data_IF_416798653620
#
_entry.id   IF_416798653620
#
_cell.length_a   1.000
_cell.length_b   1.000
_cell.length_c   1.000
_cell.angle_alpha   90.00
_cell.angle_beta   90.00
_cell.angle_gamma   90.00
#
_symmetry.space_group_name_H-M   'P 1'
#
loop_
_entity.id
_entity.type
_entity.pdbx_description
1 polymer ?
#
# COMPACT_ATOMS: atom_id res chain seq x y z
N UNK A 1 4.83 6.49 10.89
CA UNK A 1 3.68 5.27 9.91
C UNK A 1 4.81 4.18 9.30
N UNK A 2 5.27 3.05 9.84
CA UNK A 2 5.87 2.13 9.25
C UNK A 2 4.94 1.80 7.96
N UNK A 3 5.88 0.53 7.01
CA UNK A 3 4.72 0.41 6.14
C UNK A 3 4.29 -1.19 6.34
N UNK A 4 4.73 -1.84 7.46
CA UNK A 4 3.90 -2.77 8.34
C UNK A 4 3.29 -2.41 9.09
N UNK A 5 2.16 -1.03 9.50
CA UNK A 5 1.83 -0.99 10.95
C UNK A 5 0.47 -1.51 9.76
N UNK A 6 -0.45 -1.66 11.00
CA UNK A 6 -1.76 -2.07 9.81
C UNK A 6 -2.58 -0.89 9.54
N UNK A 7 -2.99 -1.21 8.21
CA UNK A 7 -3.83 -0.33 7.04
C UNK A 7 -4.77 0.52 8.04
N UNK A 8 -5.43 -0.43 8.52
CA UNK A 8 -7.21 -0.16 9.62
C UNK A 8 -6.81 -0.47 11.35
N UNK A 9 -5.94 0.48 11.58
CA UNK A 9 -5.60 0.31 12.80
C UNK A 9 -6.95 0.43 13.79
N UNK A 10 -7.19 -1.18 14.28
CA UNK A 10 -8.17 -0.80 15.44
C UNK A 10 -7.53 -0.57 17.08
N UNK A 11 -8.02 0.38 17.68
CA UNK A 11 -7.62 0.78 19.25
C UNK A 11 -8.20 -0.32 20.02
N UNK A 12 -8.04 -1.74 19.97
CA UNK A 12 -8.51 -2.14 21.70
C UNK A 12 -7.25 -2.45 22.72
N UNK A 13 -8.03 -1.91 23.42
CA UNK A 13 -7.20 -1.43 25.40
C UNK A 13 -6.38 -2.48 25.08
N UNK A 14 -6.78 -3.70 24.76
CA UNK A 14 -5.72 -4.95 24.99
C UNK A 14 -4.69 -5.23 23.68
N UNK A 15 -3.32 -5.21 24.51
CA UNK A 15 -1.92 -5.55 22.99
C UNK A 15 -2.32 -6.89 22.15
N UNK A 16 -3.16 -6.21 21.07
CA UNK A 16 -3.43 -7.49 20.05
C UNK A 16 -2.45 -7.45 19.24
N UNK A 17 -1.56 -8.48 18.83
CA UNK A 17 -0.32 -8.57 17.83
C UNK A 17 -0.96 -7.81 16.75
N UNK A 18 0.12 -7.09 15.99
CA UNK A 18 -0.53 -6.16 14.38
C UNK A 18 -0.90 -7.12 13.98
N UNK A 19 -2.61 -7.32 14.14
CA UNK A 19 -3.06 -8.04 13.05
C UNK A 19 -3.94 -7.01 12.09
N UNK A 20 -4.15 -7.66 11.09
CA UNK A 20 -4.29 -6.72 9.63
C UNK A 20 -3.76 -6.94 8.65
N UNK A 21 -4.39 -6.50 7.74
CA UNK A 21 -3.45 -6.08 6.17
C UNK A 21 -2.49 -5.18 6.33
N UNK A 22 -1.17 -5.13 6.15
CA UNK A 22 -0.51 -3.81 6.29
C UNK A 22 -0.12 -2.60 5.27
N UNK A 23 -0.01 -1.34 5.60
CA UNK A 23 -0.54 0.13 5.12
C UNK A 23 0.06 -0.25 3.32
N UNK A 24 1.33 -0.86 3.30
CA UNK A 24 1.63 -1.12 2.17
C UNK A 24 0.99 -1.80 1.36
N UNK A 25 0.71 -3.44 1.88
CA UNK A 25 -0.07 -4.10 0.50
C UNK A 25 -1.74 -3.08 0.54
N UNK A 26 -2.11 -2.49 1.28
CA UNK A 26 -3.41 -1.70 0.93
C UNK A 26 -3.11 -0.66 0.00
N UNK A 27 -2.28 0.07 0.35
CA UNK A 27 -1.80 0.67 -0.91
C UNK A 27 -1.15 0.49 -2.01
N UNK A 28 -0.09 -0.78 -2.18
CA UNK A 28 -0.41 -1.53 -2.95
C UNK A 28 -1.71 -1.82 -4.12
N UNK A 29 -2.71 -2.26 -3.54
CA UNK A 29 -4.15 -2.71 -4.30
C UNK A 29 -4.52 -2.03 -4.50
N UNK A 30 -4.32 -0.69 -4.17
CA UNK A 30 -4.77 0.44 -4.48
C UNK A 30 -4.69 1.40 -5.65
N UNK A 31 -3.18 1.02 -5.57
CA UNK A 31 -1.95 1.43 -7.24
C UNK A 31 -2.57 0.36 -8.22
N UNK A 32 -2.48 -0.66 -7.75
CA UNK A 32 -2.60 -2.11 -8.43
C UNK A 32 -3.86 -1.73 -9.62
N UNK A 33 -5.12 -0.88 -8.71
CA UNK A 33 -6.36 -0.86 -8.99
C UNK A 33 -5.95 0.31 -10.38
N UNK A 34 -5.41 1.41 -9.92
CA UNK A 34 -5.63 2.50 -10.75
C UNK A 34 -4.64 2.02 -11.87
N UNK A 35 -3.48 1.42 -12.26
CA UNK A 35 -2.66 1.24 -13.25
C UNK A 35 -3.52 0.21 -13.81
N UNK A 36 -4.75 -0.68 -13.33
CA UNK A 36 -5.35 -1.36 -14.61
C UNK A 36 -6.10 -0.51 -15.23
N UNK A 37 -6.96 -0.01 -14.68
CA UNK A 37 -8.04 0.99 -15.22
C UNK A 37 -7.62 2.21 -16.11
N UNK A 38 -5.79 2.07 -15.63
CA UNK A 38 -5.21 3.43 -16.56
C UNK A 38 -5.38 2.94 -18.28
N UNK A 39 -5.52 1.61 -18.63
CA UNK A 39 -5.33 0.85 -20.23
C UNK A 39 -3.26 0.71 -20.11
N UNK A 40 -2.69 1.62 -19.03
CA UNK A 40 -1.38 1.12 -19.58
C UNK A 40 -0.75 -0.16 -19.11
N UNK A 41 -1.79 -1.04 -18.98
CA UNK A 41 -1.18 -2.50 -18.44
C UNK A 41 -0.99 -3.46 -19.93
N UNK A 42 -1.31 -2.89 -21.21
CA UNK A 42 -1.51 -3.76 -22.23
C UNK A 42 -0.37 -4.48 -22.82
N UNK A 43 0.82 -3.87 -22.35
CA UNK A 43 1.95 -4.34 -22.72
C UNK A 43 3.19 -4.80 -21.69
N UNK A 44 2.71 -4.76 -19.91
CA UNK A 44 3.77 -5.32 -18.98
C UNK A 44 3.28 -6.87 -18.30
N UNK A 45 4.12 -7.07 -18.09
CA UNK A 45 4.23 -8.73 -17.40
C UNK A 45 3.48 -8.50 -15.69
N UNK A 46 2.95 -9.51 -15.60
CA UNK A 46 2.76 -9.16 -14.07
C UNK A 46 3.18 -8.60 -13.33
N UNK A 47 4.68 -9.34 -13.05
CA UNK A 47 5.28 -9.36 -12.53
C UNK A 47 5.68 -7.56 -12.21
N UNK A 48 5.98 -6.73 -13.72
CA UNK A 48 5.97 -5.40 -13.82
C UNK A 48 5.06 -4.43 -13.47
N UNK A 49 3.30 -5.14 -13.58
CA UNK A 49 2.54 -4.49 -12.97
C UNK A 49 2.45 -4.68 -11.63
N UNK A 50 2.81 -5.43 -10.91
CA UNK A 50 3.17 -5.86 -9.47
C UNK A 50 4.02 -4.93 -8.87
N UNK A 51 5.42 -4.88 -9.60
CA UNK A 51 6.54 -4.18 -8.72
C UNK A 51 6.23 -2.60 -8.93
N UNK A 52 5.37 -1.94 -9.77
CA UNK A 52 4.96 -0.82 -10.41
C UNK A 52 3.81 -0.30 -8.98
N UNK A 53 3.39 -1.20 -8.69
CA UNK A 53 1.81 -0.92 -7.76
C UNK A 53 2.69 -0.88 -5.91
N UNK A 54 3.74 -1.36 -6.20
CA UNK A 54 4.48 -1.49 -4.70
C UNK A 54 5.27 -0.01 -4.45
N UNK A 55 6.07 -0.01 -6.00
CA UNK A 55 6.51 1.45 -6.24
C UNK A 55 5.80 2.24 -5.90
N UNK A 56 4.67 2.63 -6.15
CA UNK A 56 3.84 3.52 -6.38
C UNK A 56 3.44 3.35 -4.41
N UNK A 57 3.13 2.68 -4.10
CA UNK A 57 2.50 2.27 -2.37
C UNK A 57 3.62 3.13 -1.86
N UNK A 58 5.31 2.67 -1.83
CA UNK A 58 5.86 3.22 -0.98
C UNK A 58 6.23 4.94 -0.63
N UNK A 59 6.12 5.07 -2.42
CA UNK A 59 5.51 6.58 -2.38
C UNK A 59 4.75 7.66 -1.37
N UNK A 60 3.20 6.37 -1.51
CA UNK A 60 2.40 6.75 -0.91
C UNK A 60 2.50 6.76 0.88
N UNK A 61 4.02 6.23 1.22
CA UNK A 61 3.89 5.95 2.39
C UNK A 61 4.95 6.72 2.97
N UNK A 62 5.88 7.36 2.22
CA UNK A 62 6.77 8.16 2.10
C UNK A 62 6.10 9.27 2.51
N UNK A 63 5.39 9.93 1.61
CA UNK A 63 4.45 11.36 1.36
C UNK A 63 3.84 11.12 2.91
N UNK A 64 3.05 10.24 3.20
CA UNK A 64 2.65 10.29 4.58
C UNK A 64 3.39 10.55 5.83
N UNK A 65 4.51 10.01 5.62
CA UNK A 65 5.38 9.90 6.87
C UNK A 65 6.13 11.63 6.53
N UNK A 66 6.20 12.24 5.42
CA UNK A 66 6.09 13.43 5.38
C UNK A 66 5.40 14.82 5.51
N UNK A 67 4.16 14.53 5.66
CA UNK A 67 2.78 15.67 5.86
C UNK A 67 2.16 15.21 7.56
N UNK A 68 2.65 14.37 8.30
CA UNK A 68 2.38 14.39 9.58
C UNK A 68 3.57 14.68 10.04
N UNK A 69 2.86 16.05 10.26
CA UNK A 69 2.81 17.59 10.63
C UNK A 69 2.52 17.76 12.48
#
# INVERSE_FOLDING_TARGET
>A
MNKNDPAFPYVSGHYEPKSGMPILDYFAGQALIGLLASGVYCVSSAERVAKNAYTLAEAMVKERRMNVV
#
